data_IF_216667696214
#
_entry.id   IF_216667696214
#
_cell.length_a   1.000
_cell.length_b   1.000
_cell.length_c   1.000
_cell.angle_alpha   90.00
_cell.angle_beta   90.00
_cell.angle_gamma   90.00
#
_symmetry.space_group_name_H-M   'P 1'
#
loop_
_entity.id
_entity.type
_entity.pdbx_description
1 polymer ?
#
# COMPACT_ATOMS: atom_id res chain seq x y z
N UNK A 1 17.65 10.76 -0.29
CA UNK A 1 18.44 10.09 0.02
C UNK A 1 19.92 10.24 -0.46
N UNK A 2 20.68 10.62 0.51
CA UNK A 2 21.99 11.14 0.44
C UNK A 2 22.53 9.45 -0.47
N UNK A 3 22.86 9.77 -1.29
CA UNK A 3 23.86 8.77 -1.87
C UNK A 3 25.09 8.96 -1.58
N UNK A 4 25.85 8.25 -0.64
CA UNK A 4 26.96 7.97 -0.38
C UNK A 4 28.09 8.24 -1.42
N UNK A 5 28.79 9.03 -1.09
CA UNK A 5 29.66 9.71 -2.70
C UNK A 5 31.00 8.57 -2.69
N UNK A 6 30.66 7.00 -3.12
CA UNK A 6 31.53 6.29 -3.39
C UNK A 6 32.83 7.28 -3.91
N UNK A 7 34.11 7.29 -3.65
CA UNK A 7 35.34 7.81 -4.76
C UNK A 7 35.92 6.52 -5.09
N UNK A 8 36.22 6.36 -6.40
CA UNK A 8 37.32 5.24 -6.36
C UNK A 8 38.66 5.90 -7.23
N UNK A 9 39.53 5.07 -7.19
CA UNK A 9 40.58 5.84 -7.51
C UNK A 9 41.10 4.86 -8.82
N UNK A 10 41.32 5.70 -9.51
CA UNK A 10 41.93 5.39 -11.05
C UNK A 10 43.27 5.85 -11.49
N UNK A 11 44.51 5.17 -11.60
CA UNK A 11 45.92 5.68 -11.35
C UNK A 11 46.05 7.32 -10.96
N UNK A 12 45.64 7.05 -9.67
CA UNK A 12 45.64 8.39 -8.81
C UNK A 12 44.59 8.86 -9.03
N UNK A 13 43.83 9.36 -9.53
CA UNK A 13 42.40 9.99 -9.93
C UNK A 13 41.80 9.38 -8.98
N UNK A 14 40.78 10.51 -8.08
CA UNK A 14 39.57 10.31 -7.46
C UNK A 14 38.64 10.48 -8.70
N UNK A 15 37.61 9.32 -8.40
CA UNK A 15 36.59 9.65 -9.85
C UNK A 15 35.50 9.32 -8.69
N UNK A 16 34.31 10.34 -9.32
CA UNK A 16 33.15 9.63 -8.32
C UNK A 16 32.57 8.57 -9.09
N UNK A 17 32.15 7.26 -8.19
CA UNK A 17 31.19 6.51 -8.63
C UNK A 17 30.04 6.84 -8.92
N UNK A 18 29.40 7.07 -10.14
CA UNK A 18 27.90 6.99 -10.89
C UNK A 18 27.55 5.41 -10.79
N UNK A 19 26.61 5.41 -10.07
CA UNK A 19 25.73 4.12 -10.28
C UNK A 19 23.89 4.66 -10.85
N UNK A 20 23.88 3.85 -12.27
CA UNK A 20 22.19 4.20 -12.75
C UNK A 20 21.48 3.39 -13.31
N UNK A 21 20.52 2.63 -13.04
CA UNK A 21 20.25 1.66 -13.71
C UNK A 21 20.62 0.22 -12.83
N UNK A 22 21.25 0.21 -11.79
CA UNK A 22 21.78 -1.18 -11.27
C UNK A 22 23.43 -1.34 -12.02
N UNK A 23 23.69 -0.20 -13.27
CA UNK A 23 25.21 -0.43 -13.35
C UNK A 23 26.00 1.02 -13.19
N UNK A 24 27.25 0.66 -13.37
CA UNK A 24 28.22 1.61 -12.77
C UNK A 24 28.29 2.33 -14.42
N UNK A 25 28.09 3.65 -13.85
CA UNK A 25 28.43 4.61 -14.74
C UNK A 25 29.16 6.11 -15.27
N UNK A 26 29.42 6.57 -16.17
CA UNK A 26 30.95 7.37 -15.95
C UNK A 26 30.07 8.63 -17.10
N UNK A 27 30.72 9.80 -17.49
CA UNK A 27 29.88 11.10 -17.83
C UNK A 27 31.54 11.07 -19.11
N UNK A 28 31.07 11.46 -20.31
CA UNK A 28 31.68 11.96 -21.21
C UNK A 28 32.88 12.88 -20.81
N UNK A 29 32.43 13.89 -20.17
CA UNK A 29 33.13 14.98 -19.32
C UNK A 29 34.71 14.17 -18.07
N UNK A 30 34.04 12.88 -17.43
CA UNK A 30 34.74 12.43 -16.58
C UNK A 30 35.73 11.83 -17.34
N UNK A 31 35.36 11.62 -18.47
CA UNK A 31 36.33 10.30 -19.23
C UNK A 31 37.23 11.53 -20.07
N UNK A 32 36.92 12.87 -20.82
CA UNK A 32 38.12 13.91 -21.03
C UNK A 32 39.35 13.59 -20.00
N UNK A 33 38.42 14.56 -18.51
CA UNK A 33 39.12 14.49 -17.54
C UNK A 33 39.89 13.44 -17.04
N UNK A 34 39.53 11.85 -17.16
CA UNK A 34 40.22 10.81 -16.69
C UNK A 34 41.68 10.51 -17.78
N UNK A 35 41.15 10.91 -19.17
CA UNK A 35 41.88 10.20 -19.94
C UNK A 35 43.22 11.91 -20.63
N UNK A 36 43.01 13.08 -19.55
CA UNK A 36 43.75 14.57 -20.10
C UNK A 36 42.98 15.14 -21.32
N UNK A 37 42.43 14.57 -21.84
CA UNK A 37 42.24 15.61 -23.28
C UNK A 37 41.00 16.69 -22.82
N UNK A 38 41.13 17.63 -24.20
CA UNK A 38 40.33 18.57 -24.37
C UNK A 38 38.90 18.37 -24.00
N UNK A 39 38.24 19.36 -23.18
CA UNK A 39 37.01 18.72 -23.16
C UNK A 39 36.08 18.99 -24.61
N UNK A 40 35.28 17.55 -24.33
CA UNK A 40 34.50 17.28 -25.52
C UNK A 40 35.55 16.63 -26.61
N UNK A 41 36.23 15.98 -26.10
CA UNK A 41 37.24 14.49 -26.88
C UNK A 41 36.37 13.76 -27.04
N UNK A 42 35.77 12.88 -25.80
CA UNK A 42 35.27 11.68 -25.65
C UNK A 42 33.68 12.47 -25.94
N UNK A 43 32.85 13.46 -26.25
CA UNK A 43 31.56 13.35 -26.76
C UNK A 43 31.76 13.11 -28.26
N UNK A 44 32.95 13.73 -29.35
CA UNK A 44 33.33 13.65 -30.55
C UNK A 44 33.44 12.48 -31.11
N UNK A 45 34.32 11.59 -30.24
CA UNK A 45 34.23 9.76 -30.06
C UNK A 45 32.80 8.87 -29.99
N UNK A 46 31.92 9.39 -29.03
CA UNK A 46 30.85 9.35 -28.84
C UNK A 46 29.79 9.48 -29.93
N UNK A 47 29.59 10.19 -30.40
CA UNK A 47 28.53 10.59 -32.15
C UNK A 47 29.70 9.69 -33.26
N UNK A 48 30.95 9.73 -33.10
CA UNK A 48 31.46 9.28 -34.35
C UNK A 48 30.90 7.58 -34.25
N UNK A 49 30.75 7.36 -33.22
CA UNK A 49 30.69 5.67 -33.40
C UNK A 49 28.80 5.03 -32.64
N UNK A 50 28.30 6.36 -32.63
CA UNK A 50 27.22 6.03 -32.09
C UNK A 50 26.40 5.11 -32.63
N UNK A 51 26.41 4.86 -34.02
CA UNK A 51 25.61 3.93 -34.60
C UNK A 51 26.04 2.42 -34.54
N UNK A 52 27.01 2.26 -33.29
CA UNK A 52 27.39 0.62 -33.08
C UNK A 52 27.96 0.66 -31.76
N UNK A 53 27.19 1.54 -30.95
CA UNK A 53 26.66 1.42 -29.62
C UNK A 53 25.08 0.84 -29.46
N UNK A 54 24.83 0.24 -28.52
CA UNK A 54 23.62 -0.50 -28.02
C UNK A 54 22.65 0.74 -26.78
N UNK A 55 21.97 1.18 -27.03
CA UNK A 55 20.86 1.95 -26.03
C UNK A 55 20.67 1.21 -24.95
N UNK A 56 20.88 1.83 -23.62
CA UNK A 56 20.62 0.60 -22.55
C UNK A 56 21.75 -0.36 -22.45
N UNK A 57 22.56 -0.39 -23.32
CA UNK A 57 23.59 -1.80 -22.94
C UNK A 57 24.92 -1.02 -22.55
N UNK A 58 25.90 0.12 -23.44
CA UNK A 58 26.63 0.91 -23.67
C UNK A 58 26.67 2.17 -22.78
N UNK A 59 25.28 2.71 -23.35
CA UNK A 59 25.10 3.52 -22.78
C UNK A 59 23.34 4.03 -22.70
N UNK A 60 23.61 5.51 -22.24
CA UNK A 60 22.43 5.69 -21.28
C UNK A 60 21.63 7.04 -21.85
N UNK A 61 20.55 7.81 -22.06
CA UNK A 61 20.30 9.27 -22.54
C UNK A 61 19.33 9.61 -21.51
N UNK A 62 19.88 9.92 -20.36
CA UNK A 62 19.47 10.27 -19.11
C UNK A 62 19.03 11.71 -19.11
N UNK A 63 17.22 11.72 -19.05
CA UNK A 63 16.70 12.87 -19.09
C UNK A 63 17.21 14.08 -18.06
N UNK A 64 16.95 15.46 -17.79
CA UNK A 64 16.98 15.70 -17.07
C UNK A 64 16.88 16.04 -15.58
N UNK A 65 15.38 15.54 -15.37
CA UNK A 65 14.94 15.21 -14.27
C UNK A 65 15.58 14.20 -13.60
N UNK A 66 16.59 13.40 -14.16
CA UNK A 66 16.40 12.08 -13.36
C UNK A 66 18.38 11.98 -13.11
N UNK A 67 19.02 12.69 -14.12
CA UNK A 67 20.53 12.82 -13.66
C UNK A 67 20.85 13.90 -12.74
N UNK A 68 19.74 14.80 -12.36
CA UNK A 68 19.84 16.41 -11.99
C UNK A 68 19.55 15.77 -9.86
N UNK A 69 19.25 14.54 -10.45
CA UNK A 69 19.22 13.92 -8.81
C UNK A 69 20.33 13.18 -8.09
N UNK A 70 20.97 12.87 -9.52
CA UNK A 70 22.29 11.61 -9.18
C UNK A 70 23.46 12.52 -9.39
N UNK A 71 23.39 13.66 -9.90
CA UNK A 71 24.90 14.50 -9.53
C UNK A 71 24.41 16.01 -9.14
N UNK A 72 25.11 16.15 -8.05
CA UNK A 72 25.39 17.29 -7.37
C UNK A 72 25.14 18.60 -8.07
N UNK A 73 24.31 19.20 -8.46
CA UNK A 73 24.64 20.58 -9.97
C UNK A 73 25.03 21.79 -9.18
N UNK A 74 26.29 21.51 -9.12
CA UNK A 74 27.08 22.95 -8.77
C UNK A 74 28.03 23.63 -10.02
N UNK A 75 26.76 24.42 -10.59
CA UNK A 75 26.92 25.43 -11.87
C UNK A 75 27.62 24.45 -13.18
N UNK A 76 27.46 23.77 -13.18
CA UNK A 76 27.34 23.47 -14.85
C UNK A 76 26.88 23.54 -16.08
N UNK A 77 25.43 23.08 -15.93
CA UNK A 77 24.93 22.67 -17.30
C UNK A 77 23.81 23.84 -17.62
N UNK A 78 23.66 24.95 -18.05
CA UNK A 78 22.40 25.84 -18.73
C UNK A 78 21.25 25.34 -19.40
N UNK A 79 21.72 24.12 -19.28
CA UNK A 79 20.89 23.02 -20.89
C UNK A 79 19.58 21.99 -19.83
N UNK A 80 18.95 21.91 -20.23
CA UNK A 80 17.82 20.96 -19.66
C UNK A 80 17.56 20.10 -20.54
N UNK A 81 19.17 19.56 -21.24
CA UNK A 81 19.57 18.35 -21.96
C UNK A 81 19.80 17.20 -21.43
N UNK A 82 19.51 16.14 -22.15
CA UNK A 82 19.84 14.81 -22.14
C UNK A 82 21.63 14.18 -21.99
N UNK A 83 21.89 13.81 -20.63
CA UNK A 83 22.85 13.52 -20.00
C UNK A 83 23.16 11.99 -21.12
N UNK A 84 24.27 11.87 -21.63
CA UNK A 84 24.94 11.09 -21.73
C UNK A 84 25.77 9.85 -20.54
N UNK A 85 25.28 8.93 -19.88
CA UNK A 85 26.32 7.81 -18.99
C UNK A 85 26.63 6.94 -19.87
N UNK A 86 27.79 6.64 -19.62
CA UNK A 86 28.26 4.87 -20.28
C UNK A 86 28.57 4.11 -19.67
N UNK A 87 28.16 2.91 -19.45
CA UNK A 87 28.56 1.54 -18.88
C UNK A 87 30.02 1.46 -19.53
N UNK A 88 30.40 0.19 -18.57
CA UNK A 88 31.55 -0.31 -18.96
C UNK A 88 31.99 -0.65 -20.57
N UNK A 89 31.36 -1.25 -21.11
CA UNK A 89 31.42 -1.52 -22.11
C UNK A 89 31.56 -0.75 -23.41
N UNK A 90 30.38 0.67 -23.23
CA UNK A 90 30.43 1.64 -23.87
C UNK A 90 31.84 2.59 -23.59
N UNK A 91 32.23 2.66 -22.51
CA UNK A 91 33.57 3.37 -22.06
C UNK A 91 34.68 2.68 -23.02
N UNK A 92 34.58 1.59 -23.24
CA UNK A 92 36.05 0.73 -23.83
C UNK A 92 35.61 0.79 -25.51
N UNK A 93 34.22 1.39 -25.52
CA UNK A 93 34.15 1.19 -27.40
C UNK A 93 34.67 2.78 -27.96
N UNK A 94 34.33 3.81 -27.04
CA UNK A 94 34.42 5.24 -27.49
C UNK A 94 36.21 5.48 -27.24
N UNK A 95 36.64 4.85 -26.39
CA UNK A 95 38.12 4.98 -25.92
C UNK A 95 38.72 4.49 -26.92
N UNK A 96 38.30 2.84 -27.49
CA UNK A 96 39.38 2.76 -28.38
C UNK A 96 40.29 3.18 -29.30
N UNK A 97 39.99 4.86 -29.89
CA UNK A 97 40.76 5.08 -30.94
C UNK A 97 41.83 6.19 -30.30
N UNK A 98 41.51 6.30 -28.58
CA UNK A 98 42.58 7.24 -28.44
C UNK A 98 43.32 7.77 -28.06
N UNK A 99 43.90 6.25 -28.30
CA UNK A 99 45.57 6.54 -28.55
C UNK A 99 46.81 7.02 -27.53
N UNK A 100 45.60 7.25 -26.25
CA UNK A 100 46.92 7.90 -25.18
C UNK A 100 46.87 6.31 -24.19
N UNK A 101 48.03 6.83 -23.48
CA UNK A 101 48.88 5.86 -22.65
C UNK A 101 47.96 5.53 -21.48
N UNK A 102 46.93 5.64 -21.10
CA UNK A 102 45.77 4.98 -20.49
C UNK A 102 44.96 4.16 -20.99
N UNK A 103 44.54 4.37 -22.34
CA UNK A 103 43.67 3.85 -22.91
C UNK A 103 44.72 2.06 -23.51
N UNK A 104 46.04 2.48 -23.86
CA UNK A 104 47.06 1.22 -23.84
C UNK A 104 46.77 0.47 -22.92
N UNK A 105 47.06 1.21 -21.61
CA UNK A 105 46.94 0.28 -20.31
C UNK A 105 45.55 -0.66 -19.90
N UNK A 106 44.15 -0.18 -19.79
CA UNK A 106 42.95 -0.53 -19.65
C UNK A 106 43.13 -1.78 -20.95
N UNK A 107 43.67 -1.79 -22.26
CA UNK A 107 43.27 -2.25 -23.48
C UNK A 107 44.02 -3.70 -23.29
N UNK A 108 45.52 -3.11 -22.62
CA UNK A 108 46.37 -4.34 -21.91
C UNK A 108 45.84 -4.91 -20.91
N UNK A 109 45.08 -4.38 -20.03
CA UNK A 109 44.46 -5.31 -19.13
C UNK A 109 43.65 -6.27 -19.50
N UNK A 110 42.25 -5.86 -20.38
CA UNK A 110 41.66 -6.64 -20.99
C UNK A 110 41.90 -7.59 -21.27
N UNK A 111 42.90 -7.68 -22.63
CA UNK A 111 43.39 -8.56 -23.52
C UNK A 111 44.01 -9.69 -22.86
N UNK A 112 45.19 -9.23 -21.66
CA UNK A 112 45.64 -10.14 -20.29
C UNK A 112 44.49 -10.69 -19.72
N UNK A 113 43.37 -10.09 -19.21
CA UNK A 113 42.71 -10.57 -18.42
C UNK A 113 41.70 -11.84 -19.18
N UNK A 114 41.49 -11.20 -20.07
CA UNK A 114 40.46 -12.13 -21.40
C UNK A 114 41.65 -13.31 -22.23
N UNK A 115 42.45 -13.26 -21.99
CA UNK A 115 43.40 -15.01 -22.35
C UNK A 115 43.38 -15.89 -21.16
N UNK A 116 43.68 -14.66 -19.75
CA UNK A 116 43.94 -15.27 -18.40
C UNK A 116 42.65 -15.68 -18.13
N UNK A 117 41.40 -15.73 -18.15
CA UNK A 117 39.52 -16.36 -18.09
C UNK A 117 40.12 -17.41 -19.14
N UNK A 118 40.55 -17.34 -20.31
CA UNK A 118 40.07 -18.07 -21.30
C UNK A 118 40.99 -19.75 -21.29
N UNK A 119 42.33 -19.57 -20.75
CA UNK A 119 43.02 -20.47 -20.18
C UNK A 119 42.86 -21.12 -18.68
N UNK A 120 41.89 -20.38 -17.91
CA UNK A 120 41.17 -20.74 -16.74
C UNK A 120 40.09 -21.72 -17.26
N UNK A 121 39.41 -21.20 -18.43
CA UNK A 121 38.61 -22.16 -18.91
C UNK A 121 38.78 -23.50 -19.52
N UNK A 122 39.91 -23.15 -20.09
CA UNK A 122 40.13 -24.45 -20.67
C UNK A 122 41.53 -25.27 -20.28
N UNK A 123 41.40 -25.62 -18.86
CA UNK A 123 42.61 -26.23 -18.09
C UNK A 123 43.84 -26.16 -18.51
N UNK A 124 44.45 -25.44 -19.61
CA UNK A 124 45.55 -26.12 -19.92
C UNK A 124 46.69 -24.58 -19.51
N UNK A 125 46.82 -24.72 -18.32
CA UNK A 125 48.55 -24.88 -18.83
C UNK A 125 49.09 -24.58 -17.40
N UNK A 126 50.51 -25.72 -17.04
CA UNK A 126 50.81 -26.33 -15.94
C UNK A 126 51.99 -25.53 -15.32
N UNK A 127 51.52 -23.75 -15.58
CA UNK A 127 52.23 -23.04 -14.75
C UNK A 127 51.32 -21.80 -13.99
N UNK A 128 51.51 -22.73 -12.67
CA UNK A 128 50.54 -22.01 -11.67
C UNK A 128 50.71 -21.75 -10.52
N UNK A 129 51.24 -20.71 -9.94
CA UNK A 129 51.73 -19.76 -8.91
C UNK A 129 50.70 -20.88 -7.60
N UNK A 130 51.18 -21.17 -6.72
CA UNK A 130 50.63 -21.85 -5.45
C UNK A 130 49.41 -20.71 -4.65
N UNK A 131 49.75 -19.59 -4.78
CA UNK A 131 49.02 -18.66 -4.25
C UNK A 131 48.23 -18.52 -5.29
N UNK A 132 47.99 -18.38 -6.51
CA UNK A 132 47.22 -18.34 -7.31
C UNK A 132 46.08 -19.50 -7.48
N UNK A 133 46.63 -20.86 -6.98
CA UNK A 133 45.71 -21.61 -7.12
C UNK A 133 45.31 -22.27 -5.76
N UNK A 134 45.52 -21.56 -4.94
CA UNK A 134 45.07 -21.60 -3.33
C UNK A 134 43.61 -20.26 -3.65
N UNK A 135 44.15 -19.17 -3.93
CA UNK A 135 43.27 -17.87 -4.49
C UNK A 135 42.11 -18.58 -4.95
N UNK A 136 42.29 -19.50 -6.30
CA UNK A 136 41.44 -19.77 -7.48
C UNK A 136 40.48 -20.73 -6.80
N UNK A 137 40.80 -21.63 -6.31
CA UNK A 137 40.25 -23.09 -5.06
C UNK A 137 39.32 -22.63 -4.00
N UNK A 138 39.91 -21.40 -3.35
CA UNK A 138 38.82 -20.30 -2.05
C UNK A 138 37.61 -20.00 -2.81
N UNK A 139 38.09 -19.59 -4.74
CA UNK A 139 37.12 -17.99 -5.17
C UNK A 139 36.14 -19.52 -5.28
N UNK A 140 36.49 -20.23 -6.22
CA UNK A 140 35.56 -21.91 -6.60
C UNK A 140 34.49 -22.51 -5.44
N UNK A 141 35.56 -22.32 -4.44
CA UNK A 141 34.75 -23.02 -3.46
C UNK A 141 33.25 -21.93 -2.81
N UNK A 142 34.06 -20.04 -2.48
CA UNK A 142 32.77 -19.55 -2.45
C UNK A 142 31.78 -19.13 -3.50
N UNK A 143 31.94 -19.31 -4.83
CA UNK A 143 30.80 -19.24 -5.64
C UNK A 143 30.54 -20.73 -5.89
N UNK A 144 30.82 -21.84 -5.19
CA UNK A 144 30.09 -23.06 -4.85
C UNK A 144 28.89 -22.90 -3.86
N UNK A 145 29.52 -21.93 -2.89
CA UNK A 145 28.33 -21.59 -1.62
C UNK A 145 27.33 -20.57 -2.33
N UNK A 146 27.77 -19.32 -2.57
CA UNK A 146 26.64 -18.85 -3.29
C UNK A 146 25.79 -19.05 -4.12
N UNK A 147 26.02 -19.98 -5.09
CA UNK A 147 25.26 -21.44 -5.83
C UNK A 147 24.11 -22.02 -5.30
N UNK A 148 24.71 -22.55 -4.20
CA UNK A 148 23.69 -23.30 -3.24
C UNK A 148 23.40 -21.99 -2.54
N UNK A 149 23.08 -21.05 -2.09
CA UNK A 149 22.60 -20.45 -1.52
C UNK A 149 21.25 -19.74 -2.49
N UNK A 150 21.92 -19.07 -3.32
CA UNK A 150 20.97 -18.95 -5.20
C UNK A 150 19.99 -19.62 -4.82
N UNK A 151 20.34 -21.71 -5.42
CA UNK A 151 19.04 -22.52 -5.22
C UNK A 151 17.92 -22.57 -4.35
N UNK A 152 18.72 -22.48 -3.06
CA UNK A 152 18.06 -22.47 -1.57
C UNK A 152 16.91 -21.26 -2.19
N UNK A 153 17.38 -19.95 -2.71
CA UNK A 153 16.48 -19.10 -2.81
C UNK A 153 15.63 -18.61 -3.57
N UNK A 154 16.00 -19.52 -4.88
CA UNK A 154 14.75 -20.21 -5.83
C UNK A 154 13.95 -20.85 -5.53
N UNK A 155 14.68 -22.06 -4.88
CA UNK A 155 13.31 -22.69 -4.40
C UNK A 155 12.42 -22.60 -3.39
N UNK A 156 12.64 -21.26 -2.67
CA UNK A 156 12.03 -20.71 -1.62
C UNK A 156 11.19 -20.03 -2.51
N UNK A 157 11.55 -19.43 -3.65
CA UNK A 157 10.62 -18.84 -4.20
C UNK A 157 9.40 -19.28 -5.12
N UNK A 158 9.99 -20.45 -5.65
CA UNK A 158 9.40 -21.46 -6.26
C UNK A 158 7.73 -21.80 -5.36
N UNK A 159 8.33 -22.09 -4.02
CA UNK A 159 7.76 -22.78 -2.96
C UNK A 159 6.48 -21.75 -2.81
N UNK A 160 6.78 -20.24 -2.81
CA UNK A 160 5.76 -19.30 -2.61
C UNK A 160 5.45 -19.04 -3.80
N UNK A 161 6.01 -19.05 -4.62
CA UNK A 161 5.06 -19.01 -6.25
C UNK A 161 3.86 -20.34 -5.95
N UNK A 162 4.08 -21.40 -5.80
CA UNK A 162 3.19 -22.40 -5.26
C UNK A 162 2.26 -21.74 -4.38
N UNK A 163 2.30 -21.76 -3.24
CA UNK A 163 1.51 -21.26 -2.51
C UNK A 163 0.41 -20.24 -2.99
N UNK A 164 0.92 -19.56 -3.55
CA UNK A 164 0.42 -17.73 -4.16
C UNK A 164 -0.92 -18.24 -5.23
N UNK A 165 -0.29 -19.65 -5.79
CA UNK A 165 -1.61 -20.75 -6.76
C UNK A 165 -2.20 -20.99 -5.78
N UNK A 166 -2.20 -21.97 -5.04
CA UNK A 166 -2.88 -22.66 -4.02
C UNK A 166 -4.25 -21.88 -3.23
N UNK A 167 -3.42 -20.47 -2.80
CA UNK A 167 -4.21 -19.62 -1.86
C UNK A 167 -5.57 -19.33 -2.42
N UNK A 168 -5.66 -19.27 -3.47
CA UNK A 168 -6.96 -18.94 -4.21
C UNK A 168 -8.12 -19.89 -4.05
N UNK A 169 -7.98 -21.15 -4.20
CA UNK A 169 -7.99 -22.31 -4.22
C UNK A 169 -8.66 -22.93 -2.51
N UNK A 170 -7.29 -22.28 -1.86
CA UNK A 170 -7.93 -22.87 -0.14
C UNK A 170 -8.89 -21.31 0.61
N UNK A 171 -8.92 -19.69 -0.43
CA UNK A 171 -9.71 -19.01 -0.43
C UNK A 171 -11.05 -19.42 -0.76
N UNK A 172 -11.15 -19.71 -1.79
CA UNK A 172 -12.26 -20.14 -2.43
C UNK A 172 -13.72 -21.59 -1.22
N UNK A 173 -12.67 -22.11 -0.98
CA UNK A 173 -13.19 -23.44 0.35
C UNK A 173 -13.61 -22.77 1.73
N UNK A 174 -12.56 -21.54 1.79
CA UNK A 174 -13.15 -21.28 2.93
C UNK A 174 -14.24 -20.30 2.91
N UNK A 175 -14.55 -19.48 1.62
CA UNK A 175 -15.99 -18.92 1.77
C UNK A 175 -16.69 -20.10 1.69
N UNK A 176 -16.21 -21.13 1.16
CA UNK A 176 -17.96 -22.31 0.90
C UNK A 176 -18.09 -22.77 2.51
N UNK A 177 -16.94 -23.11 3.22
CA UNK A 177 -17.19 -23.26 4.02
C UNK A 177 -18.19 -22.28 5.13
N UNK A 178 -17.46 -20.89 5.20
CA UNK A 178 -18.44 -19.90 5.74
C UNK A 178 -19.68 -19.69 5.48
N UNK A 179 -20.19 -20.02 3.69
CA UNK A 179 -21.45 -19.95 3.88
C UNK A 179 -22.05 -20.77 4.17
N UNK A 180 -21.52 -22.16 4.56
CA UNK A 180 -22.48 -23.35 4.92
C UNK A 180 -23.07 -23.18 6.06
N UNK A 181 -21.85 -22.53 6.91
CA UNK A 181 -21.86 -22.25 8.36
C UNK A 181 -22.62 -21.39 8.56
N UNK A 182 -22.68 -20.01 7.60
CA UNK A 182 -23.72 -19.01 7.59
C UNK A 182 -25.24 -19.71 7.59
N UNK A 183 -25.18 -20.59 6.95
CA UNK A 183 -26.59 -21.29 6.70
C UNK A 183 -27.07 -22.21 7.17
N UNK A 184 -26.48 -22.82 8.08
CA UNK A 184 -26.43 -23.60 9.15
C UNK A 184 -27.62 -22.63 10.59
N UNK A 185 -26.36 -21.57 10.71
CA UNK A 185 -26.71 -20.40 11.79
C UNK A 185 -27.70 -20.03 11.24
N UNK A 186 -28.24 -19.87 10.08
CA UNK A 186 -29.49 -19.15 9.34
C UNK A 186 -31.04 -20.23 10.04
N UNK A 187 -31.07 -21.25 10.06
CA UNK A 187 -31.56 -22.58 9.94
C UNK A 187 -31.69 -22.77 11.34
N UNK A 188 -30.45 -22.75 12.17
CA UNK A 188 -31.05 -22.59 13.50
C UNK A 188 -31.59 -21.29 14.33
N UNK A 189 -31.18 -20.14 14.10
CA UNK A 189 -32.33 -19.11 14.06
C UNK A 189 -33.59 -19.37 13.62
N UNK A 190 -34.20 -19.50 12.58
CA UNK A 190 -35.24 -19.76 12.12
C UNK A 190 -35.99 -20.94 13.26
N UNK A 191 -35.68 -22.15 13.71
CA UNK A 191 -35.81 -23.11 14.65
C UNK A 191 -36.15 -22.30 16.27
N UNK A 192 -35.07 -21.54 16.60
CA UNK A 192 -34.95 -20.54 17.96
C UNK A 192 -36.64 -19.69 17.69
N UNK A 193 -36.51 -18.85 16.71
CA UNK A 193 -37.72 -17.89 16.40
C UNK A 193 -39.08 -18.59 16.23
N UNK A 194 -39.14 -20.30 15.88
CA UNK A 194 -40.42 -20.62 15.74
C UNK A 194 -40.08 -21.66 17.29
N UNK A 195 -39.46 -21.71 17.82
CA UNK A 195 -39.39 -22.09 19.84
C UNK A 195 -39.71 -20.40 20.37
N UNK A 196 -39.56 -19.44 20.07
CA UNK A 196 -39.89 -18.35 21.12
C UNK A 196 -41.49 -18.19 20.78
N UNK A 197 -41.79 -18.24 19.53
CA UNK A 197 -43.11 -18.11 19.34
C UNK A 197 -44.56 -18.90 19.76
N UNK A 198 -43.94 -20.21 20.02
CA UNK A 198 -44.56 -21.32 20.35
C UNK A 198 -44.21 -20.97 22.37
N UNK A 199 -43.30 -20.50 22.37
CA UNK A 199 -43.25 -19.95 24.25
C UNK A 199 -44.15 -18.65 23.99
N UNK A 200 -44.20 -17.60 23.33
CA UNK A 200 -45.35 -17.04 23.61
C UNK A 200 -46.60 -17.02 23.79
N UNK A 201 -47.15 -17.82 22.82
CA UNK A 201 -48.71 -18.60 22.90
C UNK A 201 -48.97 -19.28 24.29
N UNK A 202 -47.62 -20.18 24.38
CA UNK A 202 -47.86 -20.61 25.89
C UNK A 202 -48.02 -19.36 26.89
N UNK A 203 -47.15 -18.69 27.31
CA UNK A 203 -46.84 -17.54 28.20
C UNK A 203 -48.53 -16.67 27.88
N UNK A 204 -48.94 -16.02 26.81
CA UNK A 204 -50.49 -15.73 26.66
C UNK A 204 -51.32 -16.65 27.22
N UNK A 205 -51.07 -17.80 27.46
CA UNK A 205 -52.48 -18.49 27.55
C UNK A 205 -52.36 -18.38 28.79
N UNK A 206 -51.02 -18.78 30.01
CA UNK A 206 -50.91 -18.43 31.20
C UNK A 206 -51.32 -17.51 31.84
N UNK A 207 -51.03 -16.06 31.03
CA UNK A 207 -51.32 -14.54 31.14
C UNK A 207 -53.12 -15.02 31.44
N UNK A 208 -53.67 -15.45 30.25
CA UNK A 208 -54.67 -15.39 30.54
C UNK A 208 -55.94 -16.48 31.00
N UNK A 209 -55.14 -17.31 31.81
CA UNK A 209 -55.83 -18.22 32.37
C UNK A 209 -55.74 -18.48 34.09
N UNK A 210 -54.84 -17.10 34.29
CA UNK A 210 -54.26 -16.61 35.84
C UNK A 210 -55.03 -14.96 35.86
N UNK A 211 -56.47 -15.05 35.86
CA UNK A 211 -56.51 -13.28 36.52
C UNK A 211 -58.49 -13.78 37.42
N UNK A 212 -57.47 -14.00 38.58
CA UNK A 212 -58.30 -13.93 39.67
C UNK A 212 -57.76 -12.61 40.62
N UNK A 213 -57.95 -11.51 41.79
CA UNK A 213 -57.60 -10.36 41.55
C UNK A 213 -57.54 -10.04 43.01
N UNK A 214 -56.66 -10.19 43.68
CA UNK A 214 -55.95 -9.43 45.07
C UNK A 214 -54.43 -9.09 45.24
N UNK A 215 -54.40 -8.07 45.99
CA UNK A 215 -53.03 -7.40 46.82
C UNK A 215 -51.76 -7.23 45.66
N UNK A 216 -51.62 -5.88 45.58
CA UNK A 216 -51.39 -4.65 46.32
C UNK A 216 -49.82 -4.67 46.65
N UNK A 217 -49.32 -3.31 45.74
CA UNK A 217 -48.56 -2.27 46.47
C UNK A 217 -46.44 -2.92 46.12
N UNK A 218 -45.98 -2.18 45.38
CA UNK A 218 -45.11 -0.91 45.69
C UNK A 218 -45.01 -0.19 44.53
N UNK A 219 -44.86 0.89 44.58
CA UNK A 219 -45.21 2.74 44.32
C UNK A 219 -43.50 2.92 43.51
N UNK A 220 -43.87 3.78 42.28
CA UNK A 220 -42.74 4.69 42.53
C UNK A 220 -43.55 5.94 41.05
N UNK A 221 -43.75 7.12 41.49
CA UNK A 221 -44.01 8.25 40.98
C UNK A 221 -44.35 8.43 39.69
N UNK A 222 -45.45 8.79 39.26
CA UNK A 222 -45.20 10.51 37.96
C UNK A 222 -45.89 11.28 38.42
N UNK A 223 -45.23 12.29 38.10
CA UNK A 223 -45.65 13.78 38.44
C UNK A 223 -45.94 14.68 36.92
N UNK A 224 -47.25 14.35 36.40
CA UNK A 224 -47.63 15.25 35.55
C UNK A 224 -47.83 16.54 36.05
N UNK A 225 -46.25 17.25 35.41
CA UNK A 225 -46.54 18.63 35.49
C UNK A 225 -46.59 19.78 34.17
N UNK A 226 -48.06 20.26 34.08
CA UNK A 226 -47.88 21.04 33.08
C UNK A 226 -46.96 22.11 32.95
N UNK A 227 -46.12 22.57 31.70
CA UNK A 227 -45.92 23.46 31.94
C UNK A 227 -45.15 23.78 30.16
N UNK A 228 -46.13 25.04 29.18
CA UNK A 228 -45.44 25.88 28.66
C UNK A 228 -44.21 26.46 28.78
N UNK A 229 -43.37 26.11 27.59
CA UNK A 229 -42.14 27.41 27.22
C UNK A 229 -41.82 27.15 26.28
N UNK A 230 -42.19 28.26 25.44
CA UNK A 230 -41.27 28.49 23.78
C UNK A 230 -39.93 28.76 23.39
N UNK A 231 -39.23 27.19 23.18
CA UNK A 231 -38.34 27.27 22.89
C UNK A 231 -37.89 28.04 21.30
N UNK A 232 -37.10 28.69 21.53
CA UNK A 232 -36.08 29.63 20.38
C UNK A 232 -36.02 28.10 18.79
N UNK A 233 -37.10 29.15 18.01
CA UNK A 233 -36.26 28.67 16.48
C UNK A 233 -35.25 28.90 15.89
N UNK A 234 -34.06 28.97 16.97
CA UNK A 234 -32.74 29.26 16.35
C UNK A 234 -32.12 28.12 16.70
N UNK A 235 -32.16 27.44 17.52
CA UNK A 235 -31.89 25.63 18.33
C UNK A 235 -32.49 24.46 17.32
N UNK A 236 -33.55 24.63 17.11
CA UNK A 236 -34.10 23.69 16.28
C UNK A 236 -33.53 23.65 14.98
N UNK A 237 -32.93 25.16 14.59
CA UNK A 237 -32.82 24.72 13.25
C UNK A 237 -30.95 24.78 12.76
N UNK A 238 -30.20 24.66 14.16
CA UNK A 238 -28.73 24.28 14.39
C UNK A 238 -28.50 22.85 14.29
N UNK A 239 -29.94 22.32 15.22
CA UNK A 239 -30.16 20.68 15.35
C UNK A 239 -30.05 20.03 14.58
N UNK A 240 -30.84 20.62 13.42
CA UNK A 240 -31.17 20.06 11.98
C UNK A 240 -30.16 20.31 11.21
N UNK A 241 -29.32 20.95 11.38
CA UNK A 241 -28.22 20.94 10.29
C UNK A 241 -27.20 20.31 10.94
N UNK A 242 -27.07 20.03 11.99
CA UNK A 242 -26.06 19.10 12.60
C UNK A 242 -26.46 17.59 12.23
N UNK A 243 -27.96 17.20 12.17
CA UNK A 243 -28.10 16.05 11.98
C UNK A 243 -28.20 15.55 10.28
N UNK A 244 -28.26 16.79 9.82
CA UNK A 244 -28.14 16.76 8.47
C UNK A 244 -26.93 16.24 7.78
N UNK A 245 -25.66 17.11 8.47
CA UNK A 245 -23.88 16.63 8.09
C UNK A 245 -24.02 15.45 8.79
N UNK A 246 -24.36 14.58 9.94
CA UNK A 246 -24.83 13.04 10.21
C UNK A 246 -25.25 12.54 8.80
N UNK A 247 -25.90 12.52 8.89
CA UNK A 247 -26.98 12.00 7.40
C UNK A 247 -25.90 11.80 6.36
N UNK A 248 -24.92 12.84 6.14
CA UNK A 248 -24.29 12.96 4.90
C UNK A 248 -23.33 12.02 5.05
N UNK A 249 -22.49 12.20 6.34
CA UNK A 249 -21.76 11.26 6.62
C UNK A 249 -21.86 9.89 6.74
N UNK A 250 -22.89 9.35 7.22
CA UNK A 250 -23.80 8.44 7.15
C UNK A 250 -24.00 7.73 5.54
N UNK A 251 -24.19 8.55 4.99
CA UNK A 251 -24.87 7.91 3.27
C UNK A 251 -23.36 7.43 2.51
N UNK A 252 -22.37 8.77 3.12
CA UNK A 252 -20.89 8.25 2.28
C UNK A 252 -20.42 6.38 2.51
N UNK A 253 -21.11 6.72 3.80
CA UNK A 253 -19.91 5.54 4.49
C UNK A 253 -20.80 3.90 4.43
N UNK A 254 -22.19 4.11 4.42
CA UNK A 254 -23.02 3.16 4.45
C UNK A 254 -24.42 2.56 3.58
N UNK A 255 -24.28 3.97 2.85
CA UNK A 255 -25.35 3.97 1.35
C UNK A 255 -26.96 3.69 1.96
N UNK A 256 -27.39 2.68 1.18
CA UNK A 256 -28.62 2.25 1.35
C UNK A 256 -28.73 0.78 2.61
N UNK A 257 -27.56 0.52 3.29
CA UNK A 257 -27.59 -0.66 4.02
C UNK A 257 -27.98 -0.23 5.24
N UNK A 258 -28.82 -1.49 6.01
CA UNK A 258 -29.22 -1.64 7.01
C UNK A 258 -28.21 -1.72 8.29
N UNK A 259 -28.21 -0.35 9.22
CA UNK A 259 -27.08 0.26 10.21
C UNK A 259 -27.56 -0.36 11.93
N UNK A 260 -27.14 -0.44 12.86
CA UNK A 260 -27.42 -0.66 13.69
C UNK A 260 -26.78 0.25 14.43
N UNK A 261 -26.96 1.14 15.79
CA UNK A 261 -26.66 1.97 16.43
C UNK A 261 -25.16 1.94 17.02
N UNK A 262 -24.73 0.56 17.01
CA UNK A 262 -23.33 0.53 17.26
C UNK A 262 -22.30 1.09 16.27
N UNK A 263 -23.02 0.64 15.04
CA UNK A 263 -22.16 1.30 13.85
C UNK A 263 -22.02 2.82 13.79
N UNK A 264 -23.16 3.30 14.10
CA UNK A 264 -23.61 4.34 13.70
C UNK A 264 -22.36 5.59 14.43
N UNK A 265 -22.56 5.07 15.72
CA UNK A 265 -21.92 6.19 16.90
C UNK A 265 -20.60 6.16 16.72
N UNK A 266 -19.72 5.37 16.36
CA UNK A 266 -18.65 5.53 15.75
C UNK A 266 -18.17 7.38 14.86
N UNK A 267 -18.86 6.71 14.22
CA UNK A 267 -19.31 7.83 13.23
C UNK A 267 -19.17 9.18 13.45
N UNK A 268 -19.89 9.08 15.13
CA UNK A 268 -19.90 10.88 15.28
C UNK A 268 -18.47 11.46 16.31
N UNK A 269 -17.19 10.44 16.90
CA UNK A 269 -16.72 10.83 17.09
C UNK A 269 -15.22 10.78 15.78
N UNK A 270 -15.52 9.76 14.75
CA UNK A 270 -14.36 9.98 13.79
C UNK A 270 -14.20 11.36 13.27
N UNK A 271 -15.62 11.71 12.78
CA UNK A 271 -16.10 12.73 12.29
C UNK A 271 -16.55 14.43 13.11
N UNK A 272 -16.00 14.23 14.15
CA UNK A 272 -16.04 15.00 15.27
C UNK A 272 -17.46 15.88 15.21
N UNK A 273 -18.56 15.04 14.88
CA UNK A 273 -20.34 16.01 14.81
C UNK A 273 -20.75 16.46 16.03
N UNK A 274 -21.07 17.39 16.34
CA UNK A 274 -21.58 18.04 17.23
C UNK A 274 -22.81 17.41 17.90
N UNK A 275 -23.38 16.14 17.56
CA UNK A 275 -24.79 16.01 18.22
C UNK A 275 -25.31 16.00 19.74
N UNK A 276 -25.42 16.30 20.25
CA UNK A 276 -26.07 16.80 21.53
C UNK A 276 -26.68 15.32 21.90
N UNK A 277 -26.18 14.23 22.43
CA UNK A 277 -26.16 13.43 23.24
C UNK A 277 -25.80 13.36 24.63
N UNK A 278 -26.89 13.16 25.37
CA UNK A 278 -27.00 13.36 27.09
C UNK A 278 -26.35 11.85 27.51
N UNK A 279 -25.13 11.82 28.31
CA UNK A 279 -24.91 11.14 29.18
C UNK A 279 -23.04 10.72 29.18
N UNK A 280 -22.74 10.27 30.10
CA UNK A 280 -21.66 10.58 30.84
C UNK A 280 -20.22 8.80 29.56
N UNK A 281 -21.03 7.69 29.72
CA UNK A 281 -20.64 6.83 28.80
C UNK A 281 -20.77 6.72 27.39
N UNK A 282 -19.96 5.84 26.67
CA UNK A 282 -20.47 5.38 25.17
C UNK A 282 -21.49 4.66 25.15
N UNK A 283 -22.10 3.55 26.47
CA UNK A 283 -23.31 2.75 26.05
C UNK A 283 -24.22 3.68 26.26
N UNK A 284 -24.20 4.60 27.22
CA UNK A 284 -25.30 5.67 27.32
C UNK A 284 -25.93 6.53 25.95
N UNK A 285 -24.99 6.72 25.50
CA UNK A 285 -24.58 8.19 24.13
C UNK A 285 -24.96 6.69 23.03
N UNK A 286 -24.65 6.02 23.01
CA UNK A 286 -25.43 5.32 22.07
C UNK A 286 -26.60 4.79 22.30
N UNK A 287 -27.22 4.41 23.36
CA UNK A 287 -28.98 4.74 23.87
C UNK A 287 -29.45 5.85 23.51
N UNK A 288 -28.99 6.97 23.41
CA UNK A 288 -29.71 8.21 23.41
C UNK A 288 -29.55 8.30 21.96
N UNK A 289 -28.48 8.01 21.21
CA UNK A 289 -28.22 8.26 19.76
C UNK A 289 -29.64 7.26 18.59
N UNK A 290 -29.54 5.70 19.37
CA UNK A 290 -30.85 5.25 19.06
C UNK A 290 -32.29 5.85 19.07
N UNK A 291 -32.31 6.61 20.28
CA UNK A 291 -33.98 7.48 20.62
C UNK A 291 -34.27 8.48 19.58
N UNK A 292 -33.03 8.95 19.17
CA UNK A 292 -32.92 10.22 18.46
C UNK A 292 -32.84 10.04 16.96
N UNK A 293 -32.50 8.61 16.74
CA UNK A 293 -32.89 7.89 15.48
C UNK A 293 -34.56 7.52 15.51
N UNK A 294 -34.84 6.91 16.60
CA UNK A 294 -36.44 6.40 16.00
C UNK A 294 -36.80 7.96 15.98
N UNK A 295 -36.83 8.78 16.95
CA UNK A 295 -37.87 10.13 16.72
C UNK A 295 -37.82 11.02 15.11
N UNK A 296 -36.56 10.81 14.89
CA UNK A 296 -36.50 11.69 13.13
C UNK A 296 -36.94 10.17 11.91
N UNK A 297 -37.17 9.12 12.36
CA UNK A 297 -37.65 8.22 11.07
C UNK A 297 -38.59 8.68 10.53
N UNK A 298 -38.97 8.82 8.94
CA UNK A 298 -39.68 9.15 8.37
C UNK A 298 -39.55 10.90 8.10
N UNK A 299 -38.99 11.47 8.35
CA UNK A 299 -38.17 12.92 8.52
C UNK A 299 -36.96 13.11 7.58
N UNK A 300 -37.02 13.96 6.13
CA UNK A 300 -36.52 14.23 5.38
C UNK A 300 -35.17 15.09 5.75
N UNK A 301 -33.92 14.51 5.38
CA UNK A 301 -32.56 15.62 5.73
C UNK A 301 -31.88 15.62 4.03
N UNK A 302 -31.81 16.44 3.76
CA UNK A 302 -31.64 17.16 1.93
C UNK A 302 -31.98 15.68 1.39
N UNK A 303 -31.45 15.25 0.23
CA UNK A 303 -31.87 13.89 -0.36
C UNK A 303 -32.63 12.84 0.30
N UNK A 304 -31.61 12.66 1.80
CA UNK A 304 -32.32 11.49 2.38
C UNK A 304 -33.51 11.62 3.20
N UNK A 305 -34.24 10.19 3.21
CA UNK A 305 -35.20 9.76 4.67
C UNK A 305 -34.83 8.95 5.68
N UNK A 306 -34.40 9.13 6.51
CA UNK A 306 -34.32 8.13 7.70
C UNK A 306 -35.37 7.06 7.63
N UNK A 307 -35.35 5.65 7.94
CA UNK A 307 -36.00 5.15 7.91
C UNK A 307 -35.95 3.87 9.09
N UNK A 308 -36.47 3.54 9.59
CA UNK A 308 -36.91 1.90 10.61
C UNK A 308 -36.82 1.07 9.86
N UNK A 309 -35.70 0.38 10.09
CA UNK A 309 -36.09 -1.26 9.26
C UNK A 309 -36.10 -2.56 10.49
N UNK A 310 -36.54 -3.34 9.81
CA UNK A 310 -37.35 -4.71 10.72
C UNK A 310 -36.11 -4.73 12.05
N UNK A 311 -36.09 -5.27 13.28
CA UNK A 311 -35.28 -5.43 14.19
C UNK A 311 -34.35 -7.11 13.58
N UNK A 312 -33.25 -6.94 14.28
CA UNK A 312 -32.09 -8.08 13.69
C UNK A 312 -31.60 -8.33 14.95
N UNK A 313 -31.89 -9.50 15.66
CA UNK A 313 -31.56 -10.29 16.66
C UNK A 313 -32.36 -9.21 17.94
N UNK A 314 -33.10 -8.51 18.02
CA UNK A 314 -33.72 -7.73 19.07
C UNK A 314 -32.94 -6.27 18.96
N UNK A 315 -32.29 -5.78 17.74
CA UNK A 315 -31.84 -4.85 18.09
C UNK A 315 -31.92 -3.87 16.89
N UNK A 316 -32.72 -2.78 17.17
CA UNK A 316 -33.53 -1.68 16.05
C UNK A 316 -32.12 -1.03 15.21
N UNK A 317 -32.23 -1.48 13.51
CA UNK A 317 -31.81 -0.85 12.43
C UNK A 317 -31.97 0.21 12.09
N UNK A 318 -31.63 0.72 11.34
CA UNK A 318 -31.92 1.77 10.25
C UNK A 318 -31.44 2.25 9.18
N UNK A 319 -31.87 2.76 7.74
CA UNK A 319 -31.34 2.96 6.98
C UNK A 319 -31.80 4.00 6.07
N UNK A 320 -31.24 4.73 5.33
CA UNK A 320 -31.24 5.87 4.50
C UNK A 320 -32.27 5.75 3.05
N UNK A 321 -33.17 6.71 2.94
CA UNK A 321 -33.69 5.94 1.70
C UNK A 321 -33.24 7.43 0.59
N UNK A 322 -32.44 7.00 -0.32
CA UNK A 322 -32.59 8.69 -1.25
C UNK A 322 -33.56 9.70 -1.92
N UNK A 323 -34.25 10.29 -1.72
CA UNK A 323 -35.01 11.14 -3.32
C UNK A 323 -34.41 11.13 -4.26
N UNK A 324 -34.97 10.86 -5.12
CA UNK A 324 -34.51 11.08 -6.50
C UNK A 324 -35.32 12.17 -6.87
N UNK A 325 -34.95 13.54 -6.77
CA UNK A 325 -36.25 14.39 -8.06
C UNK A 325 -35.93 14.06 -9.16
N UNK A 326 -37.03 13.57 -9.89
CA UNK A 326 -37.26 14.51 -11.52
C UNK A 326 -37.49 15.98 -11.01
N UNK A 327 -36.70 16.61 -11.80
CA UNK A 327 -36.31 18.11 -11.50
C UNK A 327 -35.07 18.34 -11.86
#
# INVERSE_FOLDING_TARGET
MNHDKMIVEIEGRQVERIEYKDHPVITLRMIDELHERPEGTAKNSFHRYEDKLIENEDFFRVPYKEWSKILSVQNMYRSKTALIFLTESGYLMIVKPFGDDLAWKVQRALVRNYFAAREMLRGASSVYDPEIKAFLKETVALLGSFRKELASIRNGLERSRDIDRELPYLMQQAVHLISEVREELAQTRKERDLFRDRLFILQDHIEKGTSDPEASEITCSYTSAESSETRSGDEHAHEHETLKDFIAVWWRTFGNDRVGVSHLYPLIKEHSIPLNLVGGTDRSRSICLGRKLTAICGQRFGDCIVTEAKKWRNVKRYSLCRVIGEG
#
